data_IF_506802189123
#
_entry.id   IF_506802189123
#
_cell.length_a   1.000
_cell.length_b   1.000
_cell.length_c   1.000
_cell.angle_alpha   90.00
_cell.angle_beta   90.00
_cell.angle_gamma   90.00
#
_symmetry.space_group_name_H-M   'P 1'
#
loop_
_entity.id
_entity.type
_entity.pdbx_description
1 polymer ?
#
# COMPACT_ATOMS: atom_id res chain seq x y z
N UNK A 1 -43.68 11.08 3.76
CA UNK A 1 -43.49 11.27 2.25
C UNK A 1 -42.40 12.51 2.32
N UNK A 2 -41.13 11.64 1.65
CA UNK A 2 -40.13 11.91 0.85
C UNK A 2 -39.12 13.29 1.91
N UNK A 3 -38.16 12.84 2.10
CA UNK A 3 -37.05 14.05 2.28
C UNK A 3 -36.58 13.47 1.44
N UNK A 4 -36.01 13.33 0.18
CA UNK A 4 -35.08 13.07 -0.39
C UNK A 4 -34.01 14.58 -0.46
N UNK A 5 -32.63 14.21 -0.21
CA UNK A 5 -31.67 15.22 -0.28
C UNK A 5 -30.36 14.55 0.45
N UNK A 6 -30.02 13.18 -0.12
CA UNK A 6 -29.17 12.58 -0.10
C UNK A 6 -27.74 12.91 -0.40
N UNK A 7 -26.69 13.63 0.28
CA UNK A 7 -25.37 14.92 -0.11
C UNK A 7 -25.06 14.77 -1.24
N UNK A 8 -25.32 14.81 -2.21
CA UNK A 8 -24.47 14.72 -3.34
C UNK A 8 -22.81 14.89 -2.70
N UNK A 9 -22.48 14.19 -2.45
CA UNK A 9 -20.65 13.96 -2.37
C UNK A 9 -20.14 15.17 -3.45
N UNK A 10 -19.90 16.17 -3.21
CA UNK A 10 -19.02 17.27 -3.80
C UNK A 10 -17.17 16.33 -3.84
N UNK A 11 -17.11 15.60 -4.68
CA UNK A 11 -15.75 14.32 -4.73
C UNK A 11 -15.43 15.69 -5.48
N UNK A 12 -14.37 17.33 -4.99
CA UNK A 12 -13.80 18.00 -5.87
C UNK A 12 -13.44 17.01 -6.90
N UNK A 13 -12.81 17.89 -8.15
CA UNK A 13 -11.87 17.23 -9.33
C UNK A 13 -10.78 16.61 -8.89
N UNK A 14 -10.98 15.23 -9.10
CA UNK A 14 -9.21 14.57 -8.57
C UNK A 14 -8.60 14.55 -9.84
N UNK A 15 -7.61 15.91 -9.28
CA UNK A 15 -6.45 16.13 -9.76
C UNK A 15 -5.91 14.86 -10.06
N UNK A 16 -6.03 14.28 -11.34
CA UNK A 16 -5.15 13.13 -11.66
C UNK A 16 -3.73 13.00 -11.89
N UNK A 17 -3.10 14.85 -12.02
CA UNK A 17 -1.35 15.09 -11.81
C UNK A 17 -1.24 14.96 -10.25
N UNK A 18 -2.03 15.62 -9.72
CA UNK A 18 -1.45 15.17 -7.77
C UNK A 18 -2.08 14.60 -7.27
N UNK A 19 -2.51 13.38 -7.92
CA UNK A 19 -3.30 11.91 -7.26
C UNK A 19 -1.91 11.45 -7.69
N UNK A 20 -1.46 11.09 -9.21
CA UNK A 20 -0.22 10.40 -9.72
C UNK A 20 1.30 10.85 -8.85
N UNK A 21 1.10 12.27 -8.46
CA UNK A 21 2.39 12.42 -7.44
C UNK A 21 2.64 12.00 -5.93
N UNK A 22 1.19 11.82 -5.43
CA UNK A 22 1.16 11.19 -4.14
C UNK A 22 1.70 9.60 -4.50
N UNK A 23 1.05 9.01 -5.33
CA UNK A 23 1.06 7.65 -6.00
C UNK A 23 2.86 7.34 -5.53
N UNK A 24 3.75 8.59 -6.18
CA UNK A 24 5.05 7.80 -6.52
C UNK A 24 5.60 8.18 -5.12
N UNK A 25 5.10 9.21 -4.22
CA UNK A 25 5.69 9.61 -2.87
C UNK A 25 5.21 8.33 -1.83
N UNK A 26 4.22 8.13 -2.16
CA UNK A 26 3.86 6.86 -1.19
C UNK A 26 5.19 5.31 -1.90
N UNK A 27 5.01 5.85 -3.00
CA UNK A 27 5.72 3.93 -3.54
C UNK A 27 7.43 4.80 -2.77
N UNK A 28 8.34 5.50 -3.35
CA UNK A 28 9.40 5.90 -2.60
C UNK A 28 9.56 5.47 -1.26
N UNK A 29 8.70 5.94 -0.45
CA UNK A 29 8.50 5.90 1.16
C UNK A 29 8.60 4.15 1.45
N UNK A 30 7.60 3.64 0.48
CA UNK A 30 7.52 2.14 1.30
C UNK A 30 8.81 1.69 0.45
N UNK A 31 9.78 2.12 -0.59
CA UNK A 31 10.79 1.70 -1.15
C UNK A 31 11.52 2.09 -0.11
N UNK A 32 11.93 2.86 0.42
CA UNK A 32 12.62 3.41 1.77
C UNK A 32 12.44 2.43 3.22
N UNK A 33 11.37 2.07 3.54
CA UNK A 33 10.94 0.99 4.62
C UNK A 33 11.32 -0.70 4.19
N UNK A 34 12.31 -0.57 3.00
CA UNK A 34 12.74 -1.60 2.64
C UNK A 34 14.59 -2.31 3.19
N UNK A 35 14.49 -3.03 3.69
CA UNK A 35 15.86 -3.82 3.73
C UNK A 35 16.51 -2.83 2.71
N UNK A 36 18.00 -2.32 3.11
CA UNK A 36 19.04 -1.90 2.11
C UNK A 36 19.37 -3.08 1.17
N UNK A 37 19.52 -4.37 1.89
CA UNK A 37 19.75 -5.62 0.87
C UNK A 37 18.31 -5.78 -0.22
N UNK A 38 17.55 -5.58 0.18
CA UNK A 38 16.26 -6.22 -0.74
C UNK A 38 16.52 -5.03 -1.82
N UNK A 39 16.30 -3.34 -1.33
CA UNK A 39 15.89 -2.09 -2.08
C UNK A 39 17.59 -2.77 -3.45
N UNK A 40 17.81 -3.17 -3.18
CA UNK A 40 19.93 -2.96 -4.33
C UNK A 40 19.12 -4.41 -4.97
N UNK A 41 18.84 -5.14 -4.59
CA UNK A 41 18.74 -6.53 -5.44
C UNK A 41 17.61 -6.52 -6.31
N UNK A 42 16.52 -5.53 -5.82
CA UNK A 42 15.15 -4.96 -6.89
C UNK A 42 15.61 -4.09 -7.70
N UNK A 43 16.47 -3.05 -7.65
CA UNK A 43 16.83 -2.06 -8.46
C UNK A 43 17.74 -2.85 -9.77
N UNK A 44 18.45 -3.84 -9.15
CA UNK A 44 19.29 -4.14 -10.50
C UNK A 44 18.54 -5.35 -10.98
N UNK A 45 17.18 -6.29 -10.31
CA UNK A 45 16.23 -6.74 -10.87
C UNK A 45 15.58 -6.48 -11.86
N UNK A 46 14.99 -5.14 -11.71
CA UNK A 46 13.78 -4.56 -12.12
C UNK A 46 14.13 -2.94 -12.97
N UNK A 47 15.02 -2.49 -12.59
CA UNK A 47 15.38 -0.85 -13.38
C UNK A 47 16.47 -1.27 -13.94
N UNK A 48 17.45 -2.41 -14.02
CA UNK A 48 18.55 -2.34 -14.74
C UNK A 48 18.78 -4.08 -15.70
N UNK A 49 17.42 -4.80 -15.42
CA UNK A 49 17.38 -6.15 -16.29
C UNK A 49 18.54 -6.71 -15.65
N UNK A 50 19.18 -6.86 -15.16
CA UNK A 50 20.13 -7.69 -15.02
C UNK A 50 20.18 -9.17 -14.54
N UNK A 51 20.22 -10.58 -15.09
CA UNK A 51 20.48 -11.71 -14.34
C UNK A 51 20.83 -12.33 -13.10
N UNK A 52 20.25 -12.71 -12.94
CA UNK A 52 20.85 -12.92 -11.43
C UNK A 52 21.85 -13.29 -10.51
N UNK A 53 22.51 -13.99 -11.62
CA UNK A 53 23.97 -14.05 -11.48
C UNK A 53 25.25 -13.01 -11.43
N UNK A 54 24.66 -12.14 -12.13
CA UNK A 54 25.28 -10.57 -12.13
C UNK A 54 25.04 -10.06 -10.90
N UNK A 55 23.60 -9.54 -10.81
CA UNK A 55 22.79 -9.45 -9.27
C UNK A 55 23.91 -9.94 -8.04
N UNK A 56 24.03 -11.20 -8.19
CA UNK A 56 24.75 -11.95 -7.01
C UNK A 56 26.25 -11.68 -6.55
N UNK A 57 26.97 -11.26 -8.49
CA UNK A 57 27.89 -11.26 -8.12
C UNK A 57 28.73 -9.44 -7.67
N UNK A 58 27.52 -8.54 -7.73
CA UNK A 58 27.13 -6.92 -7.89
C UNK A 58 27.17 -6.94 -5.98
N UNK A 59 26.60 -8.14 -5.25
CA UNK A 59 26.07 -7.99 -4.02
C UNK A 59 26.10 -8.97 -2.96
N UNK A 60 27.61 -9.83 -3.41
CA UNK A 60 28.31 -10.28 -2.64
C UNK A 60 27.35 -11.42 -2.25
N UNK A 61 26.21 -12.21 -3.06
CA UNK A 61 25.27 -12.73 -2.40
C UNK A 61 25.45 -14.53 -3.43
N UNK A 62 24.83 -15.34 -3.27
CA UNK A 62 24.72 -16.66 -3.93
C UNK A 62 23.79 -16.25 -5.02
N UNK A 63 23.70 -16.62 -6.23
CA UNK A 63 22.92 -16.44 -7.23
C UNK A 63 21.60 -17.64 -6.95
N UNK A 64 21.80 -18.31 -6.60
CA UNK A 64 20.89 -19.34 -6.42
C UNK A 64 19.96 -18.45 -5.01
N UNK A 65 19.87 -17.62 -4.30
CA UNK A 65 20.03 -17.37 -3.37
C UNK A 65 18.33 -15.83 -4.41
N UNK A 66 19.63 -15.15 -5.00
CA UNK A 66 18.78 -14.11 -5.55
C UNK A 66 16.92 -14.25 -5.85
N UNK A 67 16.75 -15.70 -6.68
CA UNK A 67 15.28 -15.33 -6.74
C UNK A 67 14.29 -15.67 -5.89
N UNK A 68 14.82 -16.10 -4.43
CA UNK A 68 14.08 -16.20 -3.10
C UNK A 68 13.65 -14.66 -2.78
N UNK A 69 14.98 -13.89 -2.87
CA UNK A 69 15.30 -12.50 -2.25
C UNK A 69 14.49 -11.83 -3.50
N UNK A 70 14.18 -11.73 -4.72
CA UNK A 70 13.36 -11.05 -5.52
C UNK A 70 11.95 -11.14 -5.03
N UNK A 71 11.50 -12.31 -4.74
CA UNK A 71 10.17 -12.70 -4.55
C UNK A 71 9.65 -12.06 -3.04
N UNK A 72 11.09 -12.15 -2.02
CA UNK A 72 10.65 -11.55 -0.69
C UNK A 72 10.96 -10.08 -0.88
N UNK A 73 11.50 -9.41 -1.70
CA UNK A 73 11.20 -8.06 -1.87
C UNK A 73 10.56 -7.49 -2.42
N UNK A 74 9.53 -7.65 -3.45
CA UNK A 74 8.41 -7.90 -3.88
C UNK A 74 7.01 -7.91 -2.80
N UNK A 75 7.51 -8.83 -2.19
CA UNK A 75 6.13 -9.38 -0.79
C UNK A 75 6.40 -8.26 0.21
N UNK A 76 7.87 -7.49 0.56
CA UNK A 76 8.07 -6.59 1.87
C UNK A 76 7.21 -5.14 0.69
N UNK A 77 7.66 -5.03 -0.26
CA UNK A 77 7.44 -3.69 -0.94
C UNK A 77 5.46 -3.35 -0.99
N UNK A 78 4.51 -5.04 -1.42
CA UNK A 78 3.32 -5.16 -1.25
C UNK A 78 3.03 -5.03 0.61
N UNK A 79 3.43 -5.23 1.20
CA UNK A 79 3.36 -5.15 2.99
C UNK A 79 3.30 -3.40 2.93
N UNK A 80 4.24 -3.16 3.03
CA UNK A 80 4.77 -1.43 2.93
C UNK A 80 4.15 -0.55 2.80
N UNK A 81 3.54 -1.44 1.73
CA UNK A 81 2.49 -0.35 0.53
C UNK A 81 1.13 -0.47 1.37
N UNK A 82 0.82 -1.61 1.55
CA UNK A 82 -0.85 -1.81 2.27
C UNK A 82 -0.52 -1.53 3.91
N UNK A 83 0.33 -1.30 4.89
CA UNK A 83 0.45 -0.39 6.10
C UNK A 83 0.06 1.06 5.99
N UNK A 84 0.74 1.89 4.30
CA UNK A 84 0.71 3.20 4.45
C UNK A 84 -0.86 3.78 3.82
N UNK A 85 -1.22 2.33 2.89
CA UNK A 85 -2.60 2.43 2.73
C UNK A 85 -3.20 2.49 4.17
N UNK A 86 -3.88 3.18 4.84
CA UNK A 86 -4.51 2.73 6.35
C UNK A 86 -5.62 2.00 5.79
N UNK A 87 -6.10 1.00 6.54
CA UNK A 87 -6.82 -0.09 6.52
C UNK A 87 -8.23 0.70 6.21
N UNK A 88 -9.43 0.71 5.12
CA UNK A 88 -10.78 1.10 5.16
C UNK A 88 -11.43 -0.48 5.80
N UNK A 89 -10.80 -0.38 7.25
CA UNK A 89 -11.74 -1.37 8.45
C UNK A 89 -12.69 -1.33 7.87
N UNK A 90 -13.66 -2.14 7.59
CA UNK A 90 -14.93 -2.47 7.54
C UNK A 90 -15.72 -2.43 9.02
N UNK A 91 -14.90 -2.26 9.87
CA UNK A 91 -14.92 -2.04 11.39
C UNK A 91 -15.42 -0.63 11.68
N UNK A 92 -14.97 0.36 11.47
CA UNK A 92 -15.60 1.78 10.99
C UNK A 92 -16.97 2.01 10.48
N UNK A 93 -16.64 0.95 9.57
CA UNK A 93 -18.99 0.65 8.58
C UNK A 93 -19.34 0.21 9.72
N UNK A 94 -19.53 -0.59 10.34
CA UNK A 94 -20.23 -1.48 11.38
C UNK A 94 -20.67 -0.78 12.83
N UNK A 95 -20.08 0.43 13.24
CA UNK A 95 -20.34 1.17 14.32
C UNK A 95 -21.23 1.98 14.19
N UNK A 96 -21.79 2.55 13.23
CA UNK A 96 -23.07 3.52 13.24
C UNK A 96 -24.36 3.05 13.60
N UNK A 97 -24.22 1.21 13.42
CA UNK A 97 -25.63 0.58 12.85
C UNK A 97 -26.05 0.45 15.01
N UNK A 98 -24.92 0.37 15.88
CA UNK A 98 -25.14 -0.45 17.24
C UNK A 98 -26.17 0.98 17.39
N UNK A 99 -25.50 1.92 17.63
CA UNK A 99 -25.87 3.45 18.70
C UNK A 99 -27.80 3.91 18.31
N UNK A 100 -28.30 2.86 17.42
CA UNK A 100 -29.86 3.45 17.08
C UNK A 100 -30.72 2.04 17.79
N UNK A 101 -30.17 1.52 18.56
CA UNK A 101 -30.76 0.41 19.25
C UNK A 101 -31.01 0.71 20.87
N UNK A 102 -30.05 1.32 21.80
CA UNK A 102 -29.54 1.15 23.05
C UNK A 102 -30.25 2.30 23.95
N UNK A 103 -31.40 3.60 22.88
CA UNK A 103 -31.96 4.50 24.18
C UNK A 103 -33.43 3.97 24.20
N UNK A 104 -33.74 3.17 25.30
CA UNK A 104 -34.61 2.97 26.19
C UNK A 104 -34.23 4.01 27.16
N UNK A 105 -35.44 4.97 28.40
CA UNK A 105 -35.95 4.08 29.41
C UNK A 105 -37.31 4.27 29.25
N UNK A 106 -38.07 3.33 29.97
CA UNK A 106 -39.05 3.55 30.74
C UNK A 106 -40.25 4.70 31.21
N UNK A 107 -41.36 4.45 30.79
CA UNK A 107 -42.35 4.50 31.59
C UNK A 107 -43.83 4.27 30.77
#
# INVERSE_FOLDING_TARGET
MKVSGQGLVDRAPRDPEGEVANQHERLVSAMEALPELLRRVLWHAEAMGEPPSRIAALTGLAPQSVPALLVRARTSLREAHATMSEPVTWASMNSQDRASHEQGPAR
#
